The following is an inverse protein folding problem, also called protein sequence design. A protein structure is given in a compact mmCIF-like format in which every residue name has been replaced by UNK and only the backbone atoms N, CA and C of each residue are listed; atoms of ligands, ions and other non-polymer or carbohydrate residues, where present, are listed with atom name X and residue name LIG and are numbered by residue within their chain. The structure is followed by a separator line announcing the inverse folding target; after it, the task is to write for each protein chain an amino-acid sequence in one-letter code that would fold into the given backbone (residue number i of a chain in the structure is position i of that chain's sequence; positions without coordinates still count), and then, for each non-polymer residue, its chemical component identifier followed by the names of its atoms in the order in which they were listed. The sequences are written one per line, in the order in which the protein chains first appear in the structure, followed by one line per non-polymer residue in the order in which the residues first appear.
data_IF_646017108403
#
_entry.id   IF_646017108403
#
_cell.length_a   1.000
_cell.length_b   1.000
_cell.length_c   1.000
_cell.angle_alpha   90.00
_cell.angle_beta   90.00
_cell.angle_gamma   90.00
#
_symmetry.space_group_name_H-M   'P 1'
#
loop_
_entity.id
_entity.type
_entity.pdbx_description
1 polymer ?
#
# COMPACT_ATOMS: atom_id res chain seq x y z
N UNK A 1 -19.47 22.18 8.31
CA UNK A 1 -18.82 21.46 8.82
C UNK A 1 -17.72 20.61 7.76
N UNK A 2 -16.56 21.13 8.03
CA UNK A 2 -15.03 20.57 7.20
C UNK A 2 -15.15 19.13 7.15
N UNK A 3 -15.52 18.64 6.55
CA UNK A 3 -15.08 16.74 6.44
C UNK A 3 -14.25 16.32 6.80
N UNK A 4 -14.13 15.35 7.68
CA UNK A 4 -12.33 15.11 8.50
C UNK A 4 -11.61 14.86 7.18
N UNK A 5 -12.00 13.93 6.32
CA UNK A 5 -11.29 13.45 4.79
C UNK A 5 -10.52 14.81 4.68
N UNK A 6 -10.92 16.01 4.31
CA UNK A 6 -10.55 16.97 4.03
C UNK A 6 -9.55 18.11 4.63
N UNK A 7 -9.34 17.58 5.89
CA UNK A 7 -8.61 18.19 6.92
C UNK A 7 -7.09 17.28 6.77
N UNK A 8 -7.53 15.94 6.97
CA UNK A 8 -6.31 15.03 6.88
C UNK A 8 -5.60 15.24 5.33
N UNK A 9 -5.90 15.17 4.23
CA UNK A 9 -5.61 15.13 3.04
C UNK A 9 -5.04 17.15 2.82
N UNK A 10 -5.21 18.16 3.46
CA UNK A 10 -4.55 19.64 3.62
C UNK A 10 -3.12 19.42 4.26
N UNK A 11 -3.12 18.62 5.86
CA UNK A 11 -2.75 18.29 6.62
C UNK A 11 -0.92 17.71 5.60
N UNK A 12 -1.83 16.55 5.29
CA UNK A 12 -0.93 15.27 4.39
C UNK A 12 -0.23 16.31 2.54
N UNK A 13 -0.77 17.48 2.58
CA UNK A 13 -0.01 18.54 1.65
C UNK A 13 1.07 19.38 2.30
N UNK A 14 0.95 19.92 2.94
CA UNK A 14 1.81 20.90 3.89
C UNK A 14 3.13 20.27 4.51
N UNK A 15 3.13 18.99 4.63
CA UNK A 15 4.65 17.57 4.80
C UNK A 15 4.40 16.72 3.75
N UNK A 16 4.03 17.50 2.68
CA UNK A 16 3.94 16.31 1.51
C UNK A 16 5.29 15.44 1.35
N UNK A 17 6.06 15.92 1.51
CA UNK A 17 7.64 15.20 0.93
C UNK A 17 8.15 14.10 2.08
N UNK A 18 7.78 14.71 3.31
CA UNK A 18 7.88 13.82 4.54
C UNK A 18 6.64 12.48 4.52
N UNK A 19 5.31 13.37 4.44
CA UNK A 19 4.13 12.24 4.57
C UNK A 19 4.43 11.20 3.49
N UNK A 20 5.17 11.29 2.39
CA UNK A 20 5.47 10.23 1.44
C UNK A 20 5.90 9.60 1.40
N UNK A 21 7.40 9.91 1.96
CA UNK A 21 8.47 8.67 2.36
C UNK A 21 8.08 8.10 3.49
N UNK A 22 7.04 8.33 4.58
CA UNK A 22 6.53 7.42 5.50
C UNK A 22 5.66 6.47 4.91
N UNK A 23 4.69 7.08 3.73
CA UNK A 23 4.26 6.07 3.07
C UNK A 23 4.61 5.05 2.78
N UNK A 24 6.45 5.22 2.17
CA UNK A 24 6.89 4.29 1.48
C UNK A 24 7.07 3.22 2.17
N UNK A 25 7.66 3.54 3.35
CA UNK A 25 8.21 2.72 4.44
C UNK A 25 7.07 1.73 4.79
N UNK A 26 5.53 2.57 5.04
CA UNK A 26 4.32 1.46 5.77
C UNK A 26 3.86 1.10 4.17
N UNK A 27 4.19 1.33 2.91
CA UNK A 27 3.79 0.54 1.94
C UNK A 27 4.33 -0.56 1.62
N UNK A 28 5.77 -0.59 2.28
CA UNK A 28 6.98 -2.04 1.86
C UNK A 28 7.02 -2.44 3.15
N UNK A 29 6.92 -2.61 3.87
CA UNK A 29 6.52 -2.99 5.10
C UNK A 29 5.27 -3.78 5.16
N UNK A 30 4.12 -3.30 5.13
CA UNK A 30 3.13 -4.36 4.75
C UNK A 30 3.00 -5.37 3.74
N UNK A 31 3.95 -4.95 2.52
CA UNK A 31 3.35 -5.75 1.66
C UNK A 31 4.40 -7.02 1.51
N UNK A 32 6.14 -6.60 2.43
CA UNK A 32 6.68 -7.54 3.03
C UNK A 32 6.21 -8.88 4.30
N UNK A 33 5.56 -8.18 5.26
CA UNK A 33 4.41 -9.37 5.77
C UNK A 33 2.67 -9.83 5.26
N UNK A 34 2.78 -9.39 4.34
CA UNK A 34 1.92 -9.82 2.91
C UNK A 34 2.28 -10.60 2.21
N UNK A 35 3.48 -10.27 1.77
CA UNK A 35 4.12 -11.64 0.94
C UNK A 35 4.66 -13.02 1.61
N UNK A 36 5.26 -12.63 2.98
CA UNK A 36 5.23 -13.82 3.87
C UNK A 36 4.33 -14.54 4.10
N UNK A 37 3.51 -13.82 4.56
CA UNK A 37 2.07 -14.73 5.04
C UNK A 37 1.60 -15.49 3.48
N UNK A 38 1.71 -15.22 2.46
CA UNK A 38 1.33 -16.08 1.33
C UNK A 38 2.77 -17.29 1.40
N UNK A 39 3.24 -17.15 1.69
CA UNK A 39 4.69 -18.10 1.65
C UNK A 39 4.89 -18.93 2.60
N UNK A 40 4.16 -18.82 3.70
CA UNK A 40 4.14 -19.59 4.82
C UNK A 40 2.22 -20.66 4.10
N UNK A 41 1.59 -20.67 3.30
CA UNK A 41 0.58 -20.73 2.65
C UNK A 41 1.23 -21.91 2.17
N UNK A 42 2.54 -22.38 1.13
CA UNK A 42 2.94 -23.22 0.65
C UNK A 42 3.23 -22.72 -0.87
N UNK A 43 3.74 -23.34 -1.62
CA UNK A 43 4.19 -23.18 -3.39
C UNK A 43 3.50 -22.99 -4.40
N UNK A 44 2.46 -23.10 -4.36
CA UNK A 44 1.05 -23.32 -5.06
C UNK A 44 1.34 -22.15 -6.55
N UNK A 45 0.88 -21.95 -7.46
CA UNK A 45 1.22 -21.23 -8.59
C UNK A 45 -0.15 -19.69 -8.37
N UNK A 46 -0.94 -20.44 -7.35
CA UNK A 46 -1.63 -19.27 -7.14
C UNK A 46 -0.78 -18.59 -6.32
N UNK A 47 -0.24 -18.99 -5.61
CA UNK A 47 0.58 -18.10 -4.25
C UNK A 47 1.64 -17.11 -4.66
N UNK A 48 2.23 -17.54 -6.02
CA UNK A 48 2.87 -16.84 -7.03
C UNK A 48 2.45 -15.95 -7.59
N UNK A 49 1.15 -15.78 -7.93
CA UNK A 49 0.63 -14.61 -8.67
C UNK A 49 -0.18 -13.81 -7.59
N UNK A 50 -0.58 -14.23 -6.76
CA UNK A 50 -0.65 -13.23 -5.54
C UNK A 50 0.47 -12.22 -5.24
N UNK A 51 1.52 -12.79 -5.16
CA UNK A 51 2.86 -12.22 -4.48
C UNK A 51 3.25 -11.31 -5.76
N UNK A 52 3.28 -11.72 -6.80
CA UNK A 52 3.66 -10.48 -7.98
C UNK A 52 2.05 -9.29 -7.56
N UNK A 53 1.03 -9.82 -7.90
CA UNK A 53 0.04 -8.79 -7.79
C UNK A 53 0.09 -8.02 -6.37
N UNK A 54 0.85 -8.00 -5.26
CA UNK A 54 1.16 -7.56 -4.13
C UNK A 54 2.38 -6.50 -3.91
N UNK A 55 3.13 -7.08 -4.96
CA UNK A 55 4.41 -6.68 -5.18
C UNK A 55 4.12 -5.37 -6.22
N UNK A 56 3.63 -5.84 -7.04
CA UNK A 56 3.10 -4.43 -8.47
C UNK A 56 2.45 -3.60 -7.85
N UNK A 57 1.74 -3.81 -7.09
CA UNK A 57 0.53 -2.17 -6.32
C UNK A 57 1.22 -1.72 -5.30
N UNK A 58 2.32 -2.48 -4.49
CA UNK A 58 3.22 -1.58 -3.56
C UNK A 58 4.23 -0.53 -4.67
N UNK A 59 4.96 -1.23 -5.84
CA UNK A 59 5.99 -0.69 -6.59
C UNK A 59 5.01 0.46 -7.19
N UNK A 60 3.93 0.12 -7.34
CA UNK A 60 2.60 1.23 -8.40
C UNK A 60 3.34 2.46 -7.25
N UNK A 61 3.00 2.65 -5.90
CA UNK A 61 2.62 3.27 -4.83
C UNK A 61 4.22 4.00 -4.93
N UNK A 62 5.36 3.56 -4.61
CA UNK A 62 6.50 3.73 -4.95
C UNK A 62 6.95 4.38 -6.13
N UNK A 63 6.46 4.05 -7.28
CA UNK A 63 6.46 4.86 -8.48
C UNK A 63 5.75 5.80 -8.98
N UNK A 64 4.87 6.45 -7.73
CA UNK A 64 3.98 7.35 -8.22
C UNK A 64 4.77 8.37 -7.28
N UNK A 65 5.46 8.02 -5.84
CA UNK A 65 5.99 8.81 -5.67
C UNK A 65 7.18 9.64 -5.76
N UNK A 66 8.00 8.78 -6.48
CA UNK A 66 9.16 9.36 -7.04
C UNK A 66 8.82 9.66 -8.50
N UNK A 67 7.53 9.43 -9.17
CA UNK A 67 7.40 10.36 -9.97
C UNK A 67 6.68 11.67 -9.48
N UNK A 68 6.65 11.91 -8.50
CA UNK A 68 6.26 13.66 -7.81
C UNK A 68 4.60 13.72 -8.54
N UNK A 69 3.87 12.55 -8.44
CA UNK A 69 2.83 12.68 -8.27
C UNK A 69 1.74 13.24 -7.72
N UNK A 70 0.55 14.06 -7.98
CA UNK A 70 0.05 14.91 -7.29
C UNK A 70 -0.45 14.37 -5.66
N UNK A 71 -0.34 15.12 -5.15
CA UNK A 71 -0.59 13.99 -3.49
C UNK A 71 -1.66 13.72 -3.10
N UNK A 72 -2.56 14.12 -4.03
CA UNK A 72 -3.81 13.59 -4.19
C UNK A 72 -3.86 11.68 -4.58
N UNK A 73 -3.47 11.24 -5.61
CA UNK A 73 -3.08 10.18 -6.00
C UNK A 73 -2.52 10.01 -5.44
N UNK A 74 -1.27 9.99 -4.38
CA UNK A 74 -0.29 9.42 -3.65
C UNK A 74 -1.06 8.89 -2.60
N UNK A 75 -2.17 10.22 -1.90
CA UNK A 75 -2.59 9.59 -0.36
C UNK A 75 -3.74 8.44 -1.36
N UNK A 76 -4.06 8.59 -2.64
CA UNK A 76 -5.10 7.28 -2.70
C UNK A 76 -4.31 5.95 -2.81
N UNK A 77 -3.67 5.68 -3.55
CA UNK A 77 -2.54 4.70 -3.39
C UNK A 77 -2.04 4.06 -2.40
N UNK A 78 -1.91 4.56 -1.53
CA UNK A 78 -1.56 4.49 0.14
C UNK A 78 -2.41 3.58 0.69
N UNK A 79 -3.83 3.81 0.36
CA UNK A 79 -4.75 3.22 1.32
C UNK A 79 -5.41 2.87 0.33
N UNK A 80 -5.42 2.57 -1.22
CA UNK A 80 -5.45 1.22 -2.01
C UNK A 80 -4.41 -0.06 -1.55
N UNK A 81 -3.44 0.28 -1.41
CA UNK A 81 -2.18 -0.87 -1.37
C UNK A 81 -1.99 -1.05 0.15
N UNK A 82 -2.27 -0.32 1.31
CA UNK A 82 -2.52 -0.79 2.67
C UNK A 82 -4.09 -1.78 2.67
N UNK A 83 -5.35 -1.73 1.83
CA UNK A 83 -6.62 -2.35 2.12
C UNK A 83 -6.57 -3.70 1.27
N UNK A 84 -5.86 -3.68 0.06
CA UNK A 84 -5.56 -4.53 -0.66
C UNK A 84 -4.24 -5.81 -0.03
N UNK A 85 -3.32 -5.16 0.62
CA UNK A 85 -2.48 -5.88 1.55
C UNK A 85 -3.07 -6.55 2.80
N UNK A 86 -3.74 -6.01 3.11
CA UNK A 86 -4.71 -6.35 4.42
C UNK A 86 -5.67 -7.63 4.26
N UNK A 87 -6.70 -7.35 2.44
CA UNK A 87 -7.41 -8.39 2.36
C UNK A 87 -6.76 -9.37 2.30
N UNK A 88 -5.00 -9.38 1.36
CA UNK A 88 -4.57 -10.23 0.81
C UNK A 88 -4.53 -11.31 2.49
N UNK A 89 -3.94 -10.78 3.50
CA UNK A 89 -3.20 -11.39 4.65
C UNK A 89 -4.69 -11.89 4.82
N UNK A 90 -5.89 -10.96 5.21
CA UNK A 90 -7.02 -11.90 6.15
C UNK A 90 -7.33 -13.08 5.19
N UNK A 91 -7.47 -12.94 3.52
CA UNK A 91 -7.89 -14.27 2.46
C UNK A 91 -6.69 -15.35 2.88
N UNK A 92 -5.35 -15.18 3.31
CA UNK A 92 -4.68 -15.98 3.17
C UNK A 92 -4.80 -16.86 4.78
N UNK A 93 -4.96 -15.82 5.95
CA UNK A 93 -4.71 -16.65 7.24
C UNK A 93 -6.24 -17.25 7.79
N UNK A 94 -7.13 -16.69 6.78
CA UNK A 94 -8.02 -17.90 6.47
C UNK A 94 -8.21 -19.09 6.01
N UNK A 95 -7.72 -19.71 5.10
CA UNK A 95 -7.01 -20.58 4.21
C UNK A 95 -5.86 -21.46 4.83
#
# INVERSE_FOLDING_TARGET
MINKYNSVKLAFRDNYRFNSSIGIVISTLVGSIAVMVIMMNGYNLINWIQIGIAVFICSIYNAAVLSVQSYKIIFNLIITSLVYNIIVIILNLAI
#
